data_IF_560498056444
#
_entry.id   IF_560498056444
#
_cell.length_a   1.000
_cell.length_b   1.000
_cell.length_c   1.000
_cell.angle_alpha   90.00
_cell.angle_beta   90.00
_cell.angle_gamma   90.00
#
_symmetry.space_group_name_H-M   'P 1'
#
loop_
_entity.id
_entity.type
_entity.pdbx_description
1 polymer ?
#
# COMPACT_ATOMS: atom_id res chain seq x y z
N UNK A 1 38.35 -8.01 -14.87
CA UNK A 1 38.10 -7.45 -13.33
C UNK A 1 36.69 -7.25 -12.98
N UNK A 2 35.79 -6.35 -14.55
CA UNK A 2 34.81 -5.58 -13.99
C UNK A 2 33.50 -5.93 -13.87
N UNK A 3 33.02 -7.29 -14.01
CA UNK A 3 31.96 -8.26 -14.28
C UNK A 3 31.18 -8.12 -12.53
N UNK A 4 31.89 -7.77 -12.17
CA UNK A 4 31.03 -7.70 -10.39
C UNK A 4 30.35 -6.67 -9.77
N UNK A 5 30.57 -5.26 -10.97
CA UNK A 5 30.37 -4.10 -10.71
C UNK A 5 28.45 -3.80 -11.03
N UNK A 6 27.79 -4.54 -11.40
CA UNK A 6 26.36 -4.65 -11.62
C UNK A 6 25.28 -5.64 -10.81
N UNK A 7 26.20 -6.35 -9.82
CA UNK A 7 25.43 -6.91 -8.45
C UNK A 7 25.21 -6.32 -7.84
N UNK A 8 23.65 -5.14 -7.74
CA UNK A 8 23.06 -4.80 -6.64
C UNK A 8 21.85 -5.31 -6.02
N UNK A 9 21.72 -4.71 -4.92
CA UNK A 9 20.18 -5.60 -4.19
C UNK A 9 19.26 -5.08 -4.45
N UNK A 10 17.88 -5.22 -4.53
CA UNK A 10 16.87 -4.89 -4.54
C UNK A 10 16.46 -3.62 -3.62
N UNK A 11 17.13 -3.98 -2.13
CA UNK A 11 16.57 -2.95 -1.06
C UNK A 11 17.98 -3.24 -0.51
N UNK A 12 18.50 -2.18 0.68
CA UNK A 12 19.79 -2.41 1.29
C UNK A 12 18.92 -3.14 2.47
N UNK A 13 19.76 -4.44 2.97
CA UNK A 13 19.30 -5.12 4.03
C UNK A 13 18.95 -4.84 5.76
N UNK A 14 19.75 -3.45 5.65
CA UNK A 14 19.52 -2.81 7.05
C UNK A 14 18.27 -1.89 7.02
N UNK A 15 18.29 -1.53 6.48
CA UNK A 15 16.69 -0.66 6.13
C UNK A 15 15.24 -1.29 5.71
N UNK A 16 15.50 -2.91 5.16
CA UNK A 16 13.95 -3.30 5.12
C UNK A 16 12.82 -3.52 5.95
N UNK A 17 13.18 -3.44 7.39
CA UNK A 17 12.84 -3.81 8.47
C UNK A 17 11.68 -2.59 8.69
N UNK A 18 12.28 -1.67 8.08
CA UNK A 18 12.41 0.22 8.64
C UNK A 18 11.11 0.41 7.59
N UNK A 19 11.25 0.26 6.55
CA UNK A 19 10.72 0.45 5.38
C UNK A 19 9.76 -0.28 5.01
N UNK A 20 9.41 -1.40 5.88
CA UNK A 20 8.32 -2.13 5.78
C UNK A 20 7.16 -1.79 6.88
N UNK A 21 8.00 -1.07 8.10
CA UNK A 21 7.21 -1.21 9.37
C UNK A 21 6.35 0.64 8.76
N UNK A 22 7.01 1.19 8.04
CA UNK A 22 6.84 2.37 7.62
C UNK A 22 5.48 2.54 6.44
N UNK A 23 5.55 1.40 5.34
CA UNK A 23 4.60 0.76 4.66
C UNK A 23 3.17 0.07 5.49
N UNK A 24 3.53 -0.53 6.48
CA UNK A 24 2.43 -0.98 7.82
C UNK A 24 1.74 0.31 8.21
N UNK A 25 2.49 0.95 8.56
CA UNK A 25 1.78 2.10 8.92
C UNK A 25 0.64 2.87 8.14
N UNK A 26 1.54 3.44 7.21
CA UNK A 26 0.68 3.64 5.89
C UNK A 26 -0.38 2.85 5.90
N UNK A 27 -0.33 1.95 5.27
CA UNK A 27 -1.73 0.66 5.16
C UNK A 27 -2.71 0.90 6.35
N UNK A 28 -2.36 0.75 7.58
CA UNK A 28 -3.25 0.97 8.94
C UNK A 28 -4.13 2.48 8.59
N UNK A 29 -3.25 3.44 8.44
CA UNK A 29 -3.65 4.99 8.53
C UNK A 29 -4.30 5.05 7.01
N UNK A 30 -4.45 4.52 5.91
CA UNK A 30 -5.67 4.10 5.08
C UNK A 30 -6.70 3.56 4.93
N UNK A 31 -6.46 2.55 6.22
CA UNK A 31 -7.86 1.30 6.65
C UNK A 31 -8.80 2.61 7.80
N UNK A 32 -8.03 3.46 8.47
CA UNK A 32 -8.77 4.22 9.42
C UNK A 32 -9.44 5.54 8.67
N UNK A 33 -9.67 5.45 7.04
CA UNK A 33 -10.43 6.68 6.66
C UNK A 33 -11.53 5.79 6.28
N UNK A 34 -12.96 7.01 6.19
CA UNK A 34 -13.91 6.80 6.69
C UNK A 34 -14.99 5.95 5.10
N UNK A 35 -14.14 5.61 4.39
CA UNK A 35 -14.16 5.13 3.06
C UNK A 35 -14.30 3.10 3.45
N UNK A 36 -13.64 2.73 4.77
CA UNK A 36 -13.74 1.40 5.18
C UNK A 36 -14.76 1.27 6.88
N UNK A 37 -15.40 1.99 6.76
CA UNK A 37 -16.35 1.95 7.88
C UNK A 37 -16.86 0.74 8.23
N UNK A 38 -17.24 0.45 6.86
CA UNK A 38 -18.48 -1.38 7.26
C UNK A 38 -17.46 -2.53 6.40
N UNK A 39 -15.98 -2.29 6.20
CA UNK A 39 -15.37 -3.28 5.60
C UNK A 39 -14.98 -3.90 6.43
N UNK A 40 -14.94 -5.05 6.80
CA UNK A 40 -14.56 -6.33 7.65
C UNK A 40 -13.30 -6.83 6.92
N UNK A 41 -12.15 -6.99 7.02
CA UNK A 41 -11.04 -7.65 6.72
C UNK A 41 -10.03 -8.92 7.59
N UNK A 42 -10.48 -10.41 7.17
CA UNK A 42 -9.91 -11.20 8.10
C UNK A 42 -8.56 -10.97 8.04
N UNK A 43 -7.99 -10.34 7.44
CA UNK A 43 -6.29 -10.17 7.40
C UNK A 43 -6.05 -9.22 7.88
N UNK A 44 -4.31 -9.07 8.11
CA UNK A 44 -3.78 -7.70 8.63
C UNK A 44 -3.19 -6.76 7.89
N UNK A 45 -2.44 -5.75 8.04
CA UNK A 45 -1.88 -4.87 7.26
C UNK A 45 -0.46 -5.29 6.83
N UNK A 46 0.28 -6.05 7.78
CA UNK A 46 1.25 -6.65 7.50
C UNK A 46 1.15 -7.92 6.11
N UNK A 47 -0.10 -8.59 6.43
CA UNK A 47 0.22 -9.81 5.60
C UNK A 47 -0.40 -9.09 4.34
N UNK A 48 -0.56 -7.90 3.97
CA UNK A 48 -0.99 -7.44 2.66
C UNK A 48 0.85 -6.51 2.32
N UNK A 49 1.22 -5.91 2.74
CA UNK A 49 2.13 -5.40 2.51
C UNK A 49 3.58 -6.00 2.37
N UNK A 50 3.53 -7.42 3.48
CA UNK A 50 4.66 -8.66 2.81
C UNK A 50 3.73 -9.51 1.05
N UNK A 51 3.56 -8.53 0.76
CA UNK A 51 2.54 -9.48 -0.29
C UNK A 51 2.99 -8.20 -1.99
N UNK A 52 3.35 -7.18 -1.57
CA UNK A 52 4.35 -6.32 -2.47
C UNK A 52 5.17 -6.29 -2.36
N UNK A 53 5.73 -5.80 -3.94
CA UNK A 53 6.90 -5.72 -4.13
C UNK A 53 8.07 -3.92 -3.83
N UNK A 54 8.96 -3.88 -4.02
CA UNK A 54 9.31 -2.37 -3.76
C UNK A 54 9.16 -0.92 -4.65
N UNK A 55 8.52 -1.51 -6.10
CA UNK A 55 7.98 -0.38 -6.48
C UNK A 55 6.32 0.01 -6.59
N UNK A 56 6.36 1.08 -5.56
CA UNK A 56 4.81 1.30 -5.87
C UNK A 56 4.30 1.97 -6.99
N UNK A 57 3.13 1.00 -7.61
CA UNK A 57 2.41 1.68 -8.97
C UNK A 57 0.84 2.58 -7.75
N UNK A 58 0.74 3.49 -8.78
CA UNK A 58 -0.74 4.43 -8.46
C UNK A 58 -1.26 4.03 -9.83
N UNK A 59 -2.83 3.48 -9.80
CA UNK A 59 -3.06 3.15 -10.68
C UNK A 59 -4.23 4.36 -11.22
N UNK A 60 -4.69 4.80 -12.14
CA UNK A 60 -5.72 6.00 -12.80
C UNK A 60 -6.87 5.49 -12.57
N UNK A 61 -7.29 4.59 -12.36
CA UNK A 61 -8.77 4.16 -11.73
C UNK A 61 -8.91 4.40 -10.09
N UNK A 62 -8.10 4.41 -9.40
CA UNK A 62 -8.70 5.02 -7.93
C UNK A 62 -9.00 6.33 -7.43
N UNK A 63 -8.36 7.31 -8.52
CA UNK A 63 -9.19 8.25 -9.03
C UNK A 63 -10.62 8.11 -9.11
N UNK A 64 -10.98 7.62 -10.17
CA UNK A 64 -12.12 7.36 -10.16
C UNK A 64 -13.30 6.33 -9.43
N UNK A 65 -12.38 5.42 -8.59
CA UNK A 65 -13.22 5.16 -7.70
C UNK A 65 -13.32 5.98 -6.63
N UNK A 66 -12.71 7.19 -5.84
CA UNK A 66 -12.82 8.07 -4.88
C UNK A 66 -14.18 8.72 -5.28
N UNK A 67 -14.32 9.04 -6.88
CA UNK A 67 -14.84 10.22 -7.24
C UNK A 67 -16.74 9.22 -6.95
N UNK A 68 -16.62 7.84 -7.40
CA UNK A 68 -17.62 6.88 -7.32
C UNK A 68 -18.18 7.01 -6.08
N UNK A 69 -16.99 6.80 -4.69
CA UNK A 69 -17.70 6.23 -3.84
C UNK A 69 -18.78 7.59 -3.51
N UNK A 70 -17.56 9.40 -3.41
CA UNK A 70 -18.29 10.42 -2.84
C UNK A 70 -19.51 10.54 -3.73
N UNK A 71 -20.05 10.12 -4.48
CA UNK A 71 -21.28 10.26 -5.40
C UNK A 71 -22.56 9.17 -5.01
N UNK A 72 -21.80 7.96 -4.61
CA UNK A 72 -22.87 7.08 -3.66
C UNK A 72 -23.32 7.13 -2.68
N UNK A 73 -22.41 7.81 -1.20
CA UNK A 73 -22.09 8.24 -0.42
C UNK A 73 -24.01 9.22 -0.13
N UNK A 74 -23.45 10.52 -0.97
CA UNK A 74 -24.49 11.35 -1.63
C UNK A 74 -25.49 11.12 -1.58
N UNK A 75 -25.64 9.82 -2.17
CA UNK A 75 -27.02 8.89 -3.13
C UNK A 75 -27.99 8.11 -1.83
N UNK A 76 -26.84 7.82 -1.02
CA UNK A 76 -27.69 7.22 -0.18
C UNK A 76 -27.85 7.38 1.33
N UNK A 77 -27.04 8.55 1.79
CA UNK A 77 -27.81 9.47 2.65
C UNK A 77 -28.52 10.64 2.50
#
# INVERSE_FOLDING_TARGET
MAANNMLGTSVDPNLEDELFAKEVAEVKKWWSDSRWKHTKRPFTAEQIVNKRGNLKIEYASNAQSKKLWKILEKRFD
#
